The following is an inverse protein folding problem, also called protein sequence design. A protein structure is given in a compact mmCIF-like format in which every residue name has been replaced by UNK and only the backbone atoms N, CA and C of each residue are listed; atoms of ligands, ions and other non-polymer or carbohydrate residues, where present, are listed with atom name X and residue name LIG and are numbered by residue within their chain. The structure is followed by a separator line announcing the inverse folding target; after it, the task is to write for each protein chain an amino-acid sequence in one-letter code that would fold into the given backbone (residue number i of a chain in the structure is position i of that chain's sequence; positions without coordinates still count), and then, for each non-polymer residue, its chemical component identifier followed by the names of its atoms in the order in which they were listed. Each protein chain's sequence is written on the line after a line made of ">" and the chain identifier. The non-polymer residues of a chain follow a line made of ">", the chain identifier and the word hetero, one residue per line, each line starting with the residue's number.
data_IF_316727218012
#
_entry.id   IF_316727218012
#
_cell.length_a   1.000
_cell.length_b   1.000
_cell.length_c   1.000
_cell.angle_alpha   90.00
_cell.angle_beta   90.00
_cell.angle_gamma   90.00
#
_symmetry.space_group_name_H-M   'P 1'
#
loop_
_entity.id
_entity.type
_entity.pdbx_description
1 polymer ?
#
# COMPACT_ATOMS: atom_id res chain seq x y z
N UNK A 1 -28.82 -45.59 61.91
CA UNK A 1 -27.32 -45.90 60.96
C UNK A 1 -27.96 -45.70 59.13
N UNK A 2 -28.80 -46.55 59.28
CA UNK A 2 -29.97 -46.66 57.96
C UNK A 2 -29.91 -44.80 56.98
N UNK A 3 -30.47 -43.96 57.49
CA UNK A 3 -30.20 -43.15 56.65
C UNK A 3 -28.80 -42.57 55.89
N UNK A 4 -27.90 -42.70 56.71
CA UNK A 4 -26.06 -42.60 56.46
C UNK A 4 -25.98 -42.89 55.19
N UNK A 5 -26.15 -44.47 55.55
CA UNK A 5 -26.09 -45.46 54.02
C UNK A 5 -26.88 -44.71 52.70
N UNK A 6 -27.99 -43.70 52.65
CA UNK A 6 -28.67 -43.75 51.94
C UNK A 6 -28.12 -42.44 51.43
N UNK A 7 -27.81 -41.64 52.25
CA UNK A 7 -26.75 -40.12 51.48
C UNK A 7 -25.39 -40.60 50.95
N UNK A 8 -24.60 -41.19 51.48
CA UNK A 8 -23.54 -41.91 50.84
C UNK A 8 -23.69 -42.65 49.56
N UNK A 9 -24.70 -43.37 48.97
CA UNK A 9 -24.86 -43.98 47.82
C UNK A 9 -25.54 -42.82 47.08
N UNK A 10 -26.46 -42.09 47.50
CA UNK A 10 -26.85 -41.05 46.82
C UNK A 10 -25.40 -39.77 46.06
N UNK A 11 -24.61 -39.64 46.82
CA UNK A 11 -23.77 -38.93 46.85
C UNK A 11 -22.31 -39.72 45.63
N UNK A 12 -22.19 -41.38 46.18
CA UNK A 12 -21.46 -41.63 45.17
C UNK A 12 -22.07 -41.78 43.31
N UNK A 13 -23.26 -42.26 43.41
CA UNK A 13 -24.45 -41.85 41.93
C UNK A 13 -24.07 -40.59 41.64
N UNK A 14 -24.06 -39.52 42.28
CA UNK A 14 -23.89 -38.09 41.62
C UNK A 14 -22.80 -37.78 40.97
N UNK A 15 -21.25 -38.45 42.13
CA UNK A 15 -19.94 -38.43 41.25
C UNK A 15 -19.61 -39.05 40.41
N UNK A 16 -20.28 -40.52 39.72
CA UNK A 16 -20.37 -40.98 39.32
C UNK A 16 -20.81 -40.40 38.06
N UNK A 17 -22.46 -40.20 37.86
CA UNK A 17 -22.60 -38.97 36.49
C UNK A 17 -21.71 -37.99 36.13
N UNK A 18 -21.41 -37.40 37.40
CA UNK A 18 -20.82 -36.20 36.72
C UNK A 18 -19.63 -36.49 36.45
N UNK A 19 -18.53 -37.81 36.59
CA UNK A 19 -17.60 -38.01 35.74
C UNK A 19 -18.01 -38.38 34.50
N UNK A 20 -19.12 -39.06 34.70
CA UNK A 20 -19.28 -39.87 33.06
C UNK A 20 -19.23 -38.55 32.29
N UNK A 21 -20.17 -37.87 32.99
CA UNK A 21 -20.89 -35.75 32.04
C UNK A 21 -19.84 -35.24 31.42
N UNK A 22 -18.73 -35.09 32.47
CA UNK A 22 -17.38 -34.63 31.99
C UNK A 22 -16.69 -35.50 30.91
N UNK A 23 -16.75 -36.78 30.96
CA UNK A 23 -15.98 -37.40 29.54
C UNK A 23 -16.51 -37.19 28.74
N UNK A 24 -17.55 -37.57 28.74
CA UNK A 24 -18.77 -37.52 27.01
C UNK A 24 -18.72 -36.05 26.42
N UNK A 25 -18.94 -35.17 27.65
CA UNK A 25 -18.53 -33.38 26.81
C UNK A 25 -16.90 -33.15 26.84
N UNK A 26 -15.88 -33.72 27.00
CA UNK A 26 -14.80 -34.17 26.68
C UNK A 26 -14.01 -34.52 25.53
N UNK A 27 -15.33 -35.39 25.32
CA UNK A 27 -15.10 -36.42 23.60
C UNK A 27 -15.59 -35.88 23.07
N UNK A 28 -16.97 -35.12 23.02
CA UNK A 28 -17.60 -34.11 21.84
C UNK A 28 -16.69 -33.19 21.69
N UNK A 29 -15.84 -32.39 22.65
CA UNK A 29 -15.11 -31.43 22.49
C UNK A 29 -14.32 -31.63 21.13
N UNK A 30 -13.60 -33.01 21.90
CA UNK A 30 -12.53 -33.24 20.98
C UNK A 30 -12.85 -33.91 19.60
N UNK A 31 -14.12 -34.04 19.15
CA UNK A 31 -15.03 -34.43 17.99
C UNK A 31 -14.83 -33.36 17.21
N UNK A 32 -15.80 -32.32 17.88
CA UNK A 32 -15.97 -30.77 17.40
C UNK A 32 -14.75 -30.21 16.83
N UNK A 33 -13.15 -30.51 17.73
CA UNK A 33 -11.96 -30.16 17.14
C UNK A 33 -11.46 -30.75 15.50
N UNK A 34 -11.77 -31.88 15.86
CA UNK A 34 -11.33 -32.93 14.55
C UNK A 34 -12.22 -32.47 13.65
N UNK A 35 -13.12 -32.49 13.46
CA UNK A 35 -14.09 -32.15 12.73
C UNK A 35 -13.52 -30.43 12.52
N UNK A 36 -13.30 -29.91 13.10
CA UNK A 36 -13.07 -28.36 12.38
C UNK A 36 -11.70 -28.24 11.71
N UNK A 37 -10.59 -29.24 12.25
CA UNK A 37 -9.28 -28.95 11.47
C UNK A 37 -9.43 -29.62 10.16
N UNK A 38 -10.51 -30.64 9.71
CA UNK A 38 -10.71 -31.78 9.06
C UNK A 38 -11.17 -30.81 7.60
N UNK A 39 -12.50 -29.60 8.36
CA UNK A 39 -13.09 -28.15 7.43
C UNK A 39 -11.64 -27.63 7.16
N UNK A 40 -11.14 -27.22 8.20
CA UNK A 40 -9.92 -26.05 7.88
C UNK A 40 -8.89 -27.03 7.02
N UNK A 41 -8.74 -28.35 6.73
CA UNK A 41 -7.88 -28.58 5.75
C UNK A 41 -8.79 -28.97 4.59
N UNK A 42 -9.91 -28.91 4.26
CA UNK A 42 -10.68 -29.16 3.21
C UNK A 42 -10.92 -27.55 3.04
N UNK A 43 -10.93 -26.68 3.00
CA UNK A 43 -11.28 -25.63 2.99
C UNK A 43 -9.53 -24.60 2.32
N UNK A 44 -8.20 -25.41 2.98
CA UNK A 44 -7.37 -24.68 2.55
C UNK A 44 -6.45 -25.23 1.08
N UNK A 45 -7.58 -26.92 0.92
CA UNK A 45 -7.21 -27.46 -0.05
C UNK A 45 -8.18 -27.09 -1.18
N UNK A 46 -9.23 -26.68 -0.97
CA UNK A 46 -10.35 -25.81 -1.69
C UNK A 46 -9.57 -24.62 -2.73
N UNK A 47 -9.32 -23.97 -1.24
CA UNK A 47 -8.48 -22.35 -2.15
C UNK A 47 -7.48 -23.34 -2.72
N UNK A 48 -5.81 -23.83 -2.55
CA UNK A 48 -5.31 -24.12 -3.39
C UNK A 48 -6.02 -24.54 -5.12
N UNK A 49 -7.04 -25.67 -4.71
CA UNK A 49 -7.49 -26.12 -6.35
C UNK A 49 -8.09 -24.93 -7.08
N UNK A 50 -8.61 -23.76 -6.49
CA UNK A 50 -9.29 -22.43 -7.12
C UNK A 50 -7.92 -21.52 -7.04
N UNK A 51 -6.64 -21.36 -6.59
CA UNK A 51 -5.66 -20.76 -6.98
C UNK A 51 -4.53 -21.54 -8.31
N UNK A 52 -4.96 -22.74 -8.23
CA UNK A 52 -4.46 -23.51 -9.66
C UNK A 52 -5.32 -23.20 -10.44
N UNK A 53 -6.38 -23.63 -10.55
CA UNK A 53 -7.49 -23.56 -11.86
C UNK A 53 -7.45 -21.99 -12.45
N UNK A 54 -7.26 -20.77 -11.34
CA UNK A 54 -7.33 -19.44 -11.46
C UNK A 54 -5.62 -19.43 -12.52
N UNK A 55 -4.71 -19.99 -12.24
CA UNK A 55 -3.44 -19.99 -12.23
C UNK A 55 -3.25 -20.92 -14.10
N UNK A 56 -3.83 -21.57 -14.29
CA UNK A 56 -4.34 -23.00 -15.61
C UNK A 56 -5.04 -21.89 -16.37
N UNK A 57 -6.09 -20.85 -15.83
CA UNK A 57 -7.12 -20.22 -16.98
C UNK A 57 -6.04 -19.02 -17.66
N UNK A 58 -4.91 -18.50 -16.33
CA UNK A 58 -4.52 -17.56 -16.38
C UNK A 58 -3.30 -17.53 -17.84
N UNK A 59 -2.53 -18.92 -17.55
CA UNK A 59 -2.33 -19.38 -18.96
C UNK A 59 -2.54 -19.80 -19.99
N UNK A 60 -3.77 -20.49 -19.63
CA UNK A 60 -4.54 -20.64 -21.22
C UNK A 60 -4.91 -19.51 -21.63
N UNK A 61 -5.38 -18.44 -20.77
CA UNK A 61 -5.38 -16.47 -21.51
C UNK A 61 -4.24 -16.41 -22.04
N UNK A 62 -3.28 -16.43 -21.88
CA UNK A 62 -1.91 -16.15 -22.35
C UNK A 62 -1.59 -16.60 -23.44
N UNK A 63 -1.61 -18.39 -23.48
CA UNK A 63 -1.13 -19.08 -24.91
C UNK A 63 -2.71 -18.71 -25.79
N UNK A 64 -3.58 -18.18 -25.50
CA UNK A 64 -4.69 -17.92 -26.60
C UNK A 64 -4.34 -16.53 -26.90
N UNK A 65 -3.65 -16.19 -26.50
CA UNK A 65 -3.17 -14.23 -26.16
C UNK A 65 -2.06 -14.00 -27.34
N UNK A 66 -2.27 -14.68 -28.82
CA UNK A 66 -1.28 -14.36 -29.97
C UNK A 66 -2.46 -12.48 -30.24
N UNK A 67 -2.04 -11.46 -29.68
CA UNK A 67 -1.87 -9.99 -30.67
C UNK A 67 -3.64 -9.90 -30.53
N UNK A 68 -4.38 -10.39 -30.68
CA UNK A 68 -5.53 -9.84 -30.74
C UNK A 68 -6.51 -9.58 -29.26
N UNK A 69 -6.80 -9.89 -27.88
CA UNK A 69 -7.12 -10.03 -26.79
C UNK A 69 -7.44 -8.57 -26.43
N UNK A 70 -6.91 -7.12 -27.41
CA UNK A 70 -7.35 -5.98 -26.92
C UNK A 70 -8.61 -6.04 -27.89
N UNK A 71 -9.80 -5.98 -27.48
CA UNK A 71 -11.02 -5.57 -28.36
C UNK A 71 -10.53 -4.18 -29.64
N UNK A 72 -10.48 -4.73 -31.06
CA UNK A 72 -10.07 -4.09 -31.62
C UNK A 72 -11.65 -3.55 -31.43
N UNK A 73 -12.01 -3.03 -31.19
CA UNK A 73 -13.83 -2.23 -31.22
C UNK A 73 -13.89 -2.01 -33.04
N UNK A 74 -14.34 -2.52 -33.34
CA UNK A 74 -14.78 -1.97 -34.92
C UNK A 74 -15.32 -1.39 -35.53
N UNK A 75 -14.33 -0.39 -36.06
CA UNK A 75 -14.88 1.13 -36.51
C UNK A 75 -14.19 2.27 -35.63
N UNK A 76 -13.21 2.39 -36.32
CA UNK A 76 -12.09 4.16 -36.69
C UNK A 76 -12.33 4.81 -35.18
N UNK A 77 -13.64 4.76 -34.21
CA UNK A 77 -13.60 5.79 -33.31
C UNK A 77 -12.32 5.69 -32.05
N UNK A 78 -11.35 6.68 -32.10
CA UNK A 78 -10.23 6.78 -30.95
C UNK A 78 -10.50 7.29 -30.04
N UNK A 79 -10.95 6.27 -28.61
CA UNK A 79 -11.05 6.99 -27.31
C UNK A 79 -9.89 7.70 -26.87
N UNK A 80 -10.31 8.80 -26.53
CA UNK A 80 -9.25 10.08 -25.27
C UNK A 80 -8.92 9.40 -24.49
N UNK A 81 -9.75 8.72 -23.22
CA UNK A 81 -9.78 8.01 -22.13
C UNK A 81 -10.27 7.16 -22.06
N UNK A 82 -10.19 6.47 -20.82
CA UNK A 82 -11.47 5.40 -20.31
C UNK A 82 -12.56 5.73 -20.15
N UNK A 83 -12.99 7.08 -20.03
CA UNK A 83 -14.36 7.41 -20.07
C UNK A 83 -15.12 7.62 -21.26
N UNK A 84 -14.14 7.88 -21.96
CA UNK A 84 -15.03 7.80 -23.17
C UNK A 84 -15.36 6.58 -23.77
N UNK A 85 -14.74 5.50 -23.42
CA UNK A 85 -15.15 4.01 -23.54
C UNK A 85 -16.51 3.80 -23.20
N UNK A 86 -15.87 3.90 -21.59
CA UNK A 86 -17.40 4.10 -20.74
C UNK A 86 -18.95 4.67 -20.98
N UNK A 87 -18.82 5.69 -21.56
CA UNK A 87 -19.80 6.70 -22.33
C UNK A 87 -20.27 6.10 -23.02
N UNK A 88 -19.33 5.56 -24.06
CA UNK A 88 -19.37 4.50 -25.40
C UNK A 88 -20.64 2.92 -25.21
N UNK A 89 -20.81 3.01 -24.10
CA UNK A 89 -21.30 1.37 -23.09
C UNK A 89 -20.46 0.42 -23.26
N UNK A 90 -19.29 0.44 -23.14
CA UNK A 90 -18.63 -0.31 -22.62
C UNK A 90 -18.58 -0.60 -21.24
N UNK A 91 -18.57 -1.36 -20.60
CA UNK A 91 -19.10 -1.93 -18.66
C UNK A 91 -17.81 -3.08 -18.15
N UNK A 92 -17.10 -3.36 -18.98
CA UNK A 92 -16.60 -4.48 -18.56
C UNK A 92 -14.95 -4.08 -18.53
N UNK A 93 -14.36 -4.12 -17.19
CA UNK A 93 -13.12 -3.51 -16.82
C UNK A 93 -11.85 -4.44 -17.43
N UNK A 94 -10.93 -4.00 -18.18
CA UNK A 94 -9.88 -4.63 -18.96
C UNK A 94 -9.04 -3.25 -19.33
N UNK A 95 -8.13 -4.11 -20.41
CA UNK A 95 -6.97 -3.03 -21.01
C UNK A 95 -7.39 -2.74 -22.27
N UNK A 96 -8.19 -1.09 -22.93
CA UNK A 96 -7.94 -0.39 -23.47
C UNK A 96 -6.80 0.10 -24.45
N UNK A 97 -6.88 -0.29 -25.84
CA UNK A 97 -6.33 0.96 -26.22
C UNK A 97 -6.81 2.63 -26.79
N UNK A 98 -6.24 3.44 -26.29
CA UNK A 98 -6.66 5.09 -25.49
C UNK A 98 -5.54 5.99 -26.26
N UNK A 99 -6.40 6.94 -27.22
CA UNK A 99 -5.18 8.30 -27.21
C UNK A 99 -5.85 9.11 -27.32
N UNK A 100 -5.22 9.70 -26.33
CA UNK A 100 -5.33 11.26 -25.36
C UNK A 100 -5.06 12.51 -27.39
N UNK A 101 -5.95 13.42 -27.38
CA UNK A 101 -5.98 14.51 -27.60
C UNK A 101 -4.48 15.07 -28.37
N UNK A 102 -3.65 15.02 -27.64
CA UNK A 102 -2.29 15.43 -28.34
C UNK A 102 -1.66 14.21 -28.04
N UNK A 103 -1.68 13.08 -27.89
CA UNK A 103 -0.78 11.83 -27.98
C UNK A 103 -0.23 11.53 -29.45
N UNK A 104 0.79 11.74 -29.53
CA UNK A 104 1.29 10.90 -31.00
C UNK A 104 0.64 9.60 -31.76
N UNK A 105 1.01 8.20 -30.49
CA UNK A 105 0.61 7.29 -30.34
C UNK A 105 -0.62 7.35 -29.64
N UNK A 106 -1.07 6.04 -30.23
CA UNK A 106 -2.38 5.40 -28.86
C UNK A 106 -1.69 4.00 -28.21
N UNK A 107 -2.12 4.49 -26.56
CA UNK A 107 -1.40 3.04 -25.94
C UNK A 107 -2.45 2.19 -25.08
N UNK A 108 -2.26 0.64 -24.55
CA UNK A 108 -2.80 0.75 -24.32
C UNK A 108 -3.07 1.08 -22.33
N UNK A 109 -4.08 1.18 -21.82
CA UNK A 109 -4.42 1.50 -20.35
C UNK A 109 -5.18 0.47 -20.11
N UNK A 110 -5.15 -0.01 -18.72
CA UNK A 110 -6.76 -0.54 -18.15
C UNK A 110 -7.63 0.32 -17.82
N UNK A 111 -8.89 0.23 -18.30
CA UNK A 111 -9.99 0.99 -17.58
C UNK A 111 -10.65 0.37 -16.67
N UNK A 112 -10.83 0.50 -16.11
CA UNK A 112 -12.27 0.31 -14.89
C UNK A 112 -13.16 0.68 -14.89
N UNK A 113 -14.02 0.27 -14.72
CA UNK A 113 -15.50 0.54 -15.02
C UNK A 113 -16.66 0.09 -13.79
N UNK A 114 -16.02 -0.37 -12.72
CA UNK A 114 -16.42 -0.61 -11.85
C UNK A 114 -17.02 0.62 -11.33
N UNK A 115 -18.43 0.12 -10.26
CA UNK A 115 -19.19 1.49 -9.77
C UNK A 115 -19.00 2.77 -9.94
N UNK A 116 -20.00 2.67 -11.40
CA UNK A 116 -20.26 3.82 -12.57
C UNK A 116 -18.65 4.82 -13.09
N UNK A 117 -17.43 3.74 -13.27
CA UNK A 117 -16.27 4.09 -13.23
C UNK A 117 -16.05 4.96 -14.91
N UNK A 118 -15.27 4.37 -15.89
CA UNK A 118 -14.23 4.92 -16.94
C UNK A 118 -13.42 5.66 -16.25
N UNK A 119 -12.66 4.87 -15.16
CA UNK A 119 -11.17 5.08 -14.67
C UNK A 119 -10.26 4.81 -15.53
N UNK A 120 -8.97 5.86 -15.95
CA UNK A 120 -8.21 4.94 -16.44
C UNK A 120 -6.94 5.12 -15.35
N UNK A 121 -6.52 3.58 -15.04
CA UNK A 121 -5.79 3.16 -14.13
C UNK A 121 -4.21 3.59 -14.60
N UNK A 122 -3.44 4.22 -14.18
CA UNK A 122 -2.25 5.58 -14.39
C UNK A 122 -0.88 4.33 -13.18
N UNK A 123 -1.45 3.16 -12.22
CA UNK A 123 -0.67 3.00 -11.44
C UNK A 123 -0.71 1.80 -10.88
N UNK A 124 -0.44 0.57 -10.46
CA UNK A 124 -0.94 -0.26 -9.84
C UNK A 124 0.38 -1.15 -9.06
N UNK A 125 0.23 -1.17 -7.57
CA UNK A 125 0.79 -2.29 -6.78
C UNK A 125 0.19 -2.99 -5.91
N UNK A 126 0.57 -4.97 -6.35
CA UNK A 126 -0.70 -5.49 -5.59
C UNK A 126 0.17 -6.67 -4.46
N UNK A 127 1.43 -7.12 -5.27
CA UNK A 127 2.25 -8.27 -5.18
C UNK A 127 3.49 -7.92 -5.07
N UNK A 128 4.14 -6.80 -5.52
CA UNK A 128 5.71 -6.40 -5.69
C UNK A 128 5.79 -7.37 -6.77
N UNK A 129 5.71 -7.88 -7.91
CA UNK A 129 6.11 -8.44 -9.00
C UNK A 129 6.61 -7.50 -9.60
N UNK A 130 6.64 -6.38 -10.17
CA UNK A 130 7.28 -5.55 -10.72
C UNK A 130 8.49 -4.72 -10.01
N UNK A 131 9.64 -4.40 -10.74
CA UNK A 131 10.82 -3.22 -10.12
C UNK A 131 10.26 -2.13 -10.77
N UNK A 132 10.44 -1.43 -9.27
CA UNK A 132 10.07 0.50 -9.34
C UNK A 132 11.50 0.96 -9.80
N UNK A 133 12.56 0.13 -9.11
CA UNK A 133 13.77 1.50 -9.48
C UNK A 133 14.35 1.28 -10.57
N UNK A 134 13.37 1.93 -11.05
CA UNK A 134 14.39 2.35 -12.98
C UNK A 134 14.40 3.38 -13.20
N UNK A 135 15.18 3.70 -14.05
CA UNK A 135 15.69 4.96 -15.12
C UNK A 135 14.51 5.66 -15.37
N UNK A 136 14.45 7.21 -15.69
CA UNK A 136 14.12 8.45 -16.24
C UNK A 136 13.23 7.64 -17.73
N UNK A 137 13.87 7.11 -18.84
CA UNK A 137 13.64 6.74 -19.97
C UNK A 137 12.68 5.56 -19.55
N UNK A 138 12.91 4.60 -18.73
CA UNK A 138 11.80 3.97 -18.34
C UNK A 138 10.60 4.48 -17.71
N UNK A 139 10.62 5.22 -16.54
CA UNK A 139 9.22 6.18 -16.04
C UNK A 139 8.78 7.00 -17.46
N UNK A 140 9.58 7.90 -17.95
CA UNK A 140 8.70 8.44 -19.23
C UNK A 140 7.81 7.39 -20.36
N UNK A 141 8.30 6.31 -20.48
CA UNK A 141 7.45 5.73 -21.18
C UNK A 141 6.72 4.83 -20.87
N UNK A 142 6.66 4.45 -19.24
CA UNK A 142 5.92 3.39 -18.34
C UNK A 142 6.51 1.81 -19.12
N UNK A 143 6.34 1.18 -17.68
CA UNK A 143 6.44 -0.33 -17.38
C UNK A 143 5.74 -0.98 -16.60
N UNK A 144 6.06 -2.45 -16.84
CA UNK A 144 5.48 -3.61 -16.49
C UNK A 144 4.00 -4.40 -16.96
N UNK A 145 3.48 -4.68 -16.09
CA UNK A 145 2.64 -5.98 -16.97
C UNK A 145 1.36 -5.19 -17.23
N UNK A 146 1.15 -5.21 -18.89
CA UNK A 146 -0.06 -4.55 -19.55
C UNK A 146 -0.82 -5.21 -19.65
N UNK A 147 -0.89 -6.92 -19.24
CA UNK A 147 -1.44 -8.17 -19.67
C UNK A 147 -2.57 -8.60 -19.15
N UNK A 148 -1.79 -9.29 -17.72
CA UNK A 148 -1.82 -9.73 -16.82
C UNK A 148 -3.31 -8.66 -15.91
N UNK A 149 -4.39 -9.44 -15.65
CA UNK A 149 -5.73 -8.28 -15.47
C UNK A 149 -5.51 -7.64 -13.87
N UNK A 150 -4.20 -8.45 -12.75
CA UNK A 150 -3.76 -7.57 -11.67
C UNK A 150 -2.16 -7.29 -11.50
N UNK A 151 -1.60 -6.89 -12.99
CA UNK A 151 0.02 -6.91 -13.44
C UNK A 151 0.17 -5.47 -12.73
N UNK A 152 1.22 -5.71 -12.04
CA UNK A 152 1.82 -4.28 -11.79
C UNK A 152 2.44 -2.90 -12.61
N UNK A 153 2.17 -2.20 -12.88
CA UNK A 153 2.59 -1.30 -13.96
C UNK A 153 2.26 0.20 -13.52
N UNK A 154 3.59 0.92 -14.04
CA UNK A 154 3.35 2.50 -14.46
C UNK A 154 3.16 2.83 -16.10
N UNK A 155 2.12 3.60 -16.02
CA UNK A 155 1.81 3.74 -17.59
C UNK A 155 2.90 4.91 -18.00
N UNK A 156 3.87 5.15 -17.29
CA UNK A 156 4.39 6.33 -17.82
C UNK A 156 4.39 7.86 -17.92
N UNK A 157 4.84 8.54 -17.51
CA UNK A 157 5.06 9.90 -16.89
C UNK A 157 4.69 10.96 -18.33
N UNK A 158 4.87 10.10 -19.61
CA UNK A 158 4.45 10.71 -21.01
C UNK A 158 3.16 10.50 -21.22
N UNK A 159 2.57 9.48 -20.95
CA UNK A 159 1.11 9.02 -21.46
C UNK A 159 0.32 10.07 -19.83
N UNK A 160 0.92 10.43 -18.76
CA UNK A 160 0.19 11.24 -17.76
C UNK A 160 0.14 12.61 -18.21
N UNK A 161 1.19 12.81 -18.69
CA UNK A 161 1.46 14.23 -19.24
C UNK A 161 0.18 14.58 -20.13
N UNK A 162 0.13 13.84 -21.48
CA UNK A 162 -0.87 13.69 -22.22
C UNK A 162 -2.53 13.71 -21.92
N UNK A 163 -2.55 12.76 -20.77
CA UNK A 163 -4.06 12.48 -20.51
C UNK A 163 -4.25 14.02 -19.66
N UNK A 164 -3.42 14.41 -18.59
CA UNK A 164 -4.15 15.42 -17.78
C UNK A 164 -3.69 16.93 -18.84
N UNK A 165 -3.26 17.10 -19.24
CA UNK A 165 -3.06 17.92 -20.70
C UNK A 165 -4.47 18.08 -21.08
N UNK A 166 -4.96 17.45 -21.56
CA UNK A 166 -5.87 17.40 -22.46
C UNK A 166 -7.86 17.84 -22.04
N UNK A 167 -7.90 17.58 -20.62
CA UNK A 167 -8.84 18.10 -19.57
C UNK A 167 -8.49 18.28 -18.45
N UNK A 168 -9.19 18.78 -17.70
CA UNK A 168 -9.55 18.18 -16.32
C UNK A 168 -9.46 17.28 -15.58
N UNK A 169 -8.76 16.45 -14.97
CA UNK A 169 -8.98 15.37 -13.96
C UNK A 169 -9.09 15.05 -12.36
N UNK A 170 -9.61 14.42 -12.51
CA UNK A 170 -9.10 14.03 -10.87
C UNK A 170 -8.80 12.73 -10.45
N UNK A 171 -7.77 12.77 -9.99
CA UNK A 171 -6.88 11.57 -9.19
C UNK A 171 -7.73 11.09 -8.43
N UNK A 172 -7.19 9.33 -8.26
CA UNK A 172 -7.64 8.93 -6.98
C UNK A 172 -6.97 7.52 -6.47
N UNK A 173 -6.52 7.48 -5.51
CA UNK A 173 -5.88 6.88 -4.88
C UNK A 173 -6.53 6.03 -3.80
N UNK A 174 -6.54 4.73 -4.48
CA UNK A 174 -7.49 3.91 -3.44
C UNK A 174 -6.02 2.77 -3.02
N UNK A 175 -6.11 2.47 -1.58
CA UNK A 175 -5.28 2.18 -0.65
C UNK A 175 -5.94 0.79 0.00
N UNK A 176 -5.38 -0.63 0.26
CA UNK A 176 -5.85 -1.77 1.13
C UNK A 176 -4.63 -1.74 1.80
N UNK A 177 -5.05 -1.86 3.32
CA UNK A 177 -3.64 -2.89 3.95
C UNK A 177 -3.79 -4.11 4.29
N UNK A 178 -3.07 -5.09 4.80
CA UNK A 178 -3.12 -6.30 5.02
C UNK A 178 -4.37 -7.11 6.10
N UNK A 179 -4.94 -6.00 6.40
CA UNK A 179 -6.05 -6.51 7.65
C UNK A 179 -7.59 -6.52 6.46
N UNK A 180 -7.20 -5.85 5.12
CA UNK A 180 -8.56 -5.76 4.33
C UNK A 180 -8.57 -4.03 4.42
N UNK A 181 -7.89 -3.22 5.26
CA UNK A 181 -9.05 -2.26 5.48
C UNK A 181 -8.48 -1.34 4.22
N UNK A 182 -9.65 -0.57 3.62
CA UNK A 182 -9.81 0.03 2.09
C UNK A 182 -9.89 1.81 2.99
N UNK A 183 -8.87 2.72 1.87
CA UNK A 183 -8.97 3.92 2.26
C UNK A 183 -8.79 4.59 0.64
N UNK A 184 -9.15 5.84 0.53
CA UNK A 184 -9.05 6.40 -0.84
C UNK A 184 -8.66 7.86 -0.35
N UNK A 185 -7.47 8.15 -1.74
CA UNK A 185 -7.51 9.94 -1.67
C UNK A 185 -8.08 10.50 -3.20
N UNK A 186 -8.70 11.49 -3.40
CA UNK A 186 -8.87 11.76 -4.12
C UNK A 186 -8.45 13.69 -4.53
N UNK A 187 -8.19 14.25 -5.71
CA UNK A 187 -7.37 15.06 -6.07
C UNK A 187 -7.82 15.87 -6.83
N UNK A 188 -9.42 16.68 -7.14
CA UNK A 188 -9.66 17.56 -8.46
C UNK A 188 -8.23 18.56 -8.78
N UNK A 189 -8.23 18.50 -10.29
CA UNK A 189 -7.41 19.19 -10.92
C UNK A 189 -6.22 18.63 -11.43
N UNK A 190 -6.08 17.37 -11.32
CA UNK A 190 -5.07 16.73 -11.13
C UNK A 190 -4.07 17.18 -12.61
N UNK A 191 -2.77 17.76 -12.89
CA UNK A 191 -1.93 18.19 -14.03
C UNK A 191 -0.88 17.35 -13.78
N UNK A 192 0.06 17.22 -14.34
CA UNK A 192 1.22 16.54 -14.69
C UNK A 192 1.91 17.49 -15.58
N UNK A 193 2.97 17.92 -15.53
CA UNK A 193 3.61 18.85 -16.63
C UNK A 193 4.28 17.88 -18.10
N UNK A 194 5.24 18.50 -18.66
CA UNK A 194 5.88 17.97 -19.82
C UNK A 194 7.52 17.45 -19.60
N UNK A 195 7.57 17.01 -20.29
CA UNK A 195 9.49 16.74 -19.74
C UNK A 195 10.34 18.15 -19.71
N UNK A 196 9.97 19.11 -20.16
CA UNK A 196 10.31 20.41 -19.92
C UNK A 196 10.61 20.99 -18.74
N UNK A 197 9.30 20.62 -18.17
CA UNK A 197 8.95 21.40 -16.58
C UNK A 197 9.40 20.01 -15.56
N UNK A 198 10.30 18.96 -16.51
CA UNK A 198 10.18 17.28 -15.43
C UNK A 198 9.01 16.91 -14.54
N UNK A 199 8.22 16.79 -15.45
CA UNK A 199 6.85 16.41 -15.24
C UNK A 199 6.10 16.55 -13.68
N UNK A 200 6.38 18.08 -13.95
CA UNK A 200 5.98 18.84 -12.75
C UNK A 200 4.29 18.73 -11.88
N UNK A 201 4.33 18.09 -10.74
CA UNK A 201 2.99 17.68 -10.51
C UNK A 201 2.07 19.23 -10.27
N UNK A 202 0.87 18.99 -10.45
CA UNK A 202 0.21 20.03 -9.96
C UNK A 202 -0.91 19.47 -9.29
N UNK A 203 -2.32 19.92 -8.58
CA UNK A 203 -3.34 19.79 -8.12
C UNK A 203 -4.36 20.72 -6.94
N UNK A 204 -5.44 20.29 -6.83
CA UNK A 204 -5.95 21.33 -6.09
C UNK A 204 -7.05 20.38 -4.92
N UNK A 205 -7.81 20.66 -4.64
CA UNK A 205 -8.80 20.24 -4.04
C UNK A 205 -8.73 18.77 -3.39
N UNK A 206 -8.48 18.45 -1.89
CA UNK A 206 -8.36 16.85 -1.55
C UNK A 206 -9.34 16.49 -1.28
N UNK A 207 -9.93 14.92 -1.38
CA UNK A 207 -11.03 14.43 -0.30
C UNK A 207 -10.63 13.28 -0.40
N UNK A 208 -11.46 12.30 0.94
CA UNK A 208 -11.14 11.43 1.14
C UNK A 208 -10.87 10.59 2.38
N UNK A 209 -10.88 8.98 2.56
CA UNK A 209 -10.40 8.87 4.20
C UNK A 209 -8.91 8.13 4.27
N UNK A 210 -7.70 8.48 3.49
CA UNK A 210 -6.61 8.35 3.54
C UNK A 210 -5.66 9.16 4.23
N UNK A 211 -6.26 10.36 3.97
CA UNK A 211 -5.28 11.95 4.56
C UNK A 211 -5.02 12.50 3.49
N UNK A 212 -4.41 13.26 4.01
CA UNK A 212 -3.76 14.69 2.90
C UNK A 212 -2.65 14.58 2.66
N UNK A 213 -1.83 13.42 2.08
CA UNK A 213 -0.26 13.53 2.15
C UNK A 213 0.55 13.50 1.12
N UNK A 214 -0.01 14.26 -0.23
CA UNK A 214 0.17 14.83 -1.45
C UNK A 214 0.26 16.16 -1.16
N UNK A 215 -0.74 17.05 -0.66
CA UNK A 215 -0.45 18.73 -0.11
C UNK A 215 0.94 18.60 1.36
N UNK A 216 0.60 17.57 1.96
CA UNK A 216 1.72 17.88 3.52
C UNK A 216 0.71 18.04 4.22
N UNK A 217 -0.34 18.28 4.45
CA UNK A 217 -1.31 19.01 4.87
C UNK A 217 -1.76 18.25 6.40
N UNK A 218 -0.88 17.07 6.50
CA UNK A 218 -1.10 15.84 7.85
C UNK A 218 -0.49 16.84 9.10
N UNK A 219 0.11 17.58 9.21
CA UNK A 219 1.33 18.38 9.75
C UNK A 219 1.90 19.87 9.42
N UNK A 220 1.18 20.88 10.50
CA UNK A 220 1.65 22.43 9.73
C UNK A 220 3.18 22.12 10.11
N UNK A 221 3.74 22.17 10.35
CA UNK A 221 5.39 22.15 10.69
C UNK A 221 6.01 21.46 9.48
N UNK A 222 5.82 20.08 8.61
CA UNK A 222 6.06 19.78 7.83
C UNK A 222 5.57 19.73 6.68
N UNK A 223 4.58 20.83 6.10
CA UNK A 223 3.83 21.23 4.88
C UNK A 223 5.22 21.74 4.24
N UNK A 224 5.75 22.45 4.62
CA UNK A 224 6.67 23.24 3.34
C UNK A 224 7.97 22.39 2.40
N UNK A 225 7.96 21.10 3.21
CA UNK A 225 9.27 20.07 2.75
C UNK A 225 8.36 18.49 2.47
N UNK A 226 7.44 18.27 2.94
CA UNK A 226 6.45 16.98 2.45
C UNK A 226 5.93 17.48 1.76
N UNK A 227 5.15 18.42 1.01
CA UNK A 227 4.15 18.76 -0.12
C UNK A 227 4.76 18.43 -1.07
N UNK A 228 4.17 17.53 -2.02
CA UNK A 228 4.65 17.24 -3.26
C UNK A 228 4.09 18.07 -4.14
N UNK A 229 3.34 19.30 -4.20
CA UNK A 229 2.60 20.25 -4.84
C UNK A 229 3.97 20.86 -5.19
N UNK A 230 3.40 20.83 -6.98
CA UNK A 230 5.27 21.90 -7.70
C UNK A 230 6.46 21.03 -7.47
N UNK A 231 6.46 19.67 -7.08
CA UNK A 231 7.49 19.23 -7.29
C UNK A 231 7.50 18.49 -8.64
N UNK A 232 9.05 18.33 -9.10
CA UNK A 232 9.68 17.55 -9.89
C UNK A 232 9.26 16.22 -9.96
N UNK A 233 9.61 15.48 -11.17
CA UNK A 233 9.53 13.83 -10.87
C UNK A 233 11.01 13.90 -10.70
N UNK A 234 11.68 12.52 -9.87
CA UNK A 234 12.93 12.23 -10.01
C UNK A 234 12.93 10.93 -9.87
N UNK A 235 14.31 10.44 -10.32
CA UNK A 235 14.58 8.97 -10.65
C UNK A 235 15.99 9.16 -10.32
N UNK A 236 16.96 7.82 -10.02
CA UNK A 236 18.16 7.54 -9.46
C UNK A 236 19.02 7.62 -10.47
N UNK A 237 18.64 8.16 -11.65
CA UNK A 237 19.59 8.36 -12.66
C UNK A 237 19.50 10.07 -12.91
N UNK A 238 18.21 11.00 -12.11
CA UNK A 238 18.03 12.22 -12.98
C UNK A 238 17.29 13.19 -11.65
N UNK A 239 18.11 13.04 -11.02
CA UNK A 239 17.73 14.11 -9.89
C UNK A 239 16.80 15.82 -9.71
N UNK A 240 15.52 15.83 -10.04
CA UNK A 240 14.86 17.31 -9.90
C UNK A 240 14.57 17.45 -8.54
N UNK A 241 14.83 16.86 -7.68
CA UNK A 241 14.04 17.21 -6.52
C UNK A 241 14.61 18.60 -5.26
N UNK A 242 14.40 18.99 -4.26
CA UNK A 242 14.96 19.96 -3.31
C UNK A 242 16.22 19.94 -2.17
N UNK A 243 16.49 18.48 -2.61
CA UNK A 243 17.72 17.81 -1.51
C UNK A 243 18.90 17.97 -2.09
N UNK A 244 20.04 18.10 -1.10
CA UNK A 244 20.97 17.79 -1.55
C UNK A 244 21.75 16.60 -1.89
N UNK A 245 21.29 15.38 -1.49
CA UNK A 245 21.04 13.93 -2.27
C UNK A 245 19.95 13.90 -3.34
N UNK A 246 19.73 12.57 -3.56
CA UNK A 246 18.88 12.23 -4.64
C UNK A 246 18.11 11.39 -3.58
N UNK A 247 16.43 11.91 -3.51
CA UNK A 247 15.29 10.80 -2.80
C UNK A 247 15.27 9.93 -3.84
N UNK A 248 14.93 9.54 -4.56
CA UNK A 248 14.40 9.06 -5.44
C UNK A 248 15.89 7.32 -5.18
N UNK A 249 16.81 8.04 -5.30
CA UNK A 249 18.35 6.66 -5.47
C UNK A 249 18.15 6.54 -4.01
N UNK A 250 17.42 6.87 -2.89
CA UNK A 250 17.97 6.55 -1.27
C UNK A 250 16.54 5.55 -1.21
N UNK A 251 15.51 6.41 -1.73
CA UNK A 251 13.77 5.17 -1.64
C UNK A 251 13.89 4.40 -2.99
N UNK A 252 15.00 4.36 -3.85
CA UNK A 252 14.64 3.35 -5.47
C UNK A 252 13.40 3.25 -6.12
N UNK A 253 12.67 4.24 -5.94
CA UNK A 253 11.96 4.73 -6.77
C UNK A 253 11.62 5.82 -7.73
N UNK A 254 11.18 5.89 -8.46
CA UNK A 254 11.20 7.47 -9.22
C UNK A 254 9.16 7.96 -8.66
N UNK A 255 9.74 9.32 -8.28
CA UNK A 255 8.63 9.88 -7.56
C UNK A 255 9.00 11.68 -7.85
N UNK A 256 7.77 11.97 -7.51
CA UNK A 256 7.54 13.52 -6.92
C UNK A 256 8.09 14.18 -5.87
N UNK A 257 9.46 13.73 -5.44
CA UNK A 257 10.13 14.06 -4.48
C UNK A 257 9.84 15.43 -3.82
N UNK A 258 10.09 16.15 -2.61
CA UNK A 258 10.67 17.24 -1.95
C UNK A 258 11.84 16.98 -1.29
N UNK A 259 12.43 18.18 -0.61
CA UNK A 259 12.81 18.00 0.75
C UNK A 259 13.68 18.89 0.54
N UNK A 260 13.27 20.51 1.54
CA UNK A 260 14.03 21.22 1.53
C UNK A 260 15.16 21.36 3.07
N UNK A 261 15.45 20.33 3.22
CA UNK A 261 16.27 19.85 4.79
C UNK A 261 18.09 20.18 3.94
N UNK A 262 18.50 21.30 3.70
CA UNK A 262 19.71 21.82 2.93
C UNK A 262 19.50 23.13 3.38
N UNK A 263 18.76 23.80 3.92
CA UNK A 263 18.75 25.34 4.02
C UNK A 263 18.39 26.15 5.12
N UNK A 264 18.25 25.54 6.62
CA UNK A 264 18.07 25.97 7.24
C UNK A 264 18.76 25.38 9.09
N UNK A 265 19.84 26.07 9.43
CA UNK A 265 20.59 25.75 10.66
C UNK A 265 21.77 24.48 10.78
N UNK A 266 22.36 24.47 9.91
CA UNK A 266 23.83 23.63 10.91
C UNK A 266 24.28 24.83 11.57
N UNK A 267 24.11 24.91 12.03
CA UNK A 267 24.89 25.94 13.86
C UNK A 267 24.77 25.94 14.89
N UNK A 268 23.12 25.29 15.29
CA UNK A 268 22.86 25.73 16.98
C UNK A 268 22.15 23.90 17.05
N UNK A 269 22.98 23.27 17.84
CA UNK A 269 22.25 21.48 18.06
C UNK A 269 22.95 20.22 17.48
N UNK A 270 24.26 19.51 17.91
CA UNK A 270 24.48 18.72 17.54
C UNK A 270 23.76 17.65 17.51
N UNK A 271 22.58 17.32 16.72
CA UNK A 271 21.96 16.20 16.76
C UNK A 271 21.50 15.89 15.13
N UNK A 272 22.02 14.27 15.01
CA UNK A 272 21.93 13.90 13.41
C UNK A 272 20.65 13.61 12.72
N UNK A 273 21.20 13.74 11.26
CA UNK A 273 19.71 14.43 10.64
C UNK A 273 18.33 13.66 10.50
N UNK A 274 17.54 14.18 10.57
CA UNK A 274 16.18 13.42 10.20
C UNK A 274 15.98 13.46 9.17
N UNK A 275 16.21 12.30 8.56
CA UNK A 275 15.60 11.56 7.13
C UNK A 275 14.33 11.88 6.69
N UNK A 276 14.11 12.22 5.96
CA UNK A 276 12.22 11.76 5.39
C UNK A 276 11.23 10.66 5.65
N UNK A 277 12.41 9.34 5.67
CA UNK A 277 12.35 8.04 5.81
C UNK A 277 12.53 7.58 7.43
N UNK A 278 12.37 8.85 8.45
CA UNK A 278 12.33 8.68 9.53
C UNK A 278 11.17 9.37 10.44
N UNK A 279 10.31 10.39 9.40
CA UNK A 279 9.37 11.25 10.06
C UNK A 279 8.05 10.04 9.10
N UNK A 280 8.12 8.85 9.52
CA UNK A 280 7.61 7.87 9.14
C UNK A 280 7.05 7.57 11.18
N UNK A 281 6.06 8.13 11.63
CA UNK A 281 5.74 7.68 13.13
C UNK A 281 4.76 6.45 13.32
N UNK A 282 5.98 5.61 14.08
CA UNK A 282 5.42 3.95 13.83
C UNK A 282 4.25 3.77 14.31
N UNK A 283 3.00 3.15 14.21
CA UNK A 283 2.21 2.71 14.73
C UNK A 283 2.22 1.48 16.08
N UNK A 284 1.95 2.39 17.51
CA UNK A 284 2.09 1.65 18.41
C UNK A 284 1.52 0.58 18.78
N UNK A 285 1.92 -1.26 18.69
CA UNK A 285 1.83 -2.27 19.51
C UNK A 285 2.36 -3.89 18.28
N UNK A 286 2.78 -3.48 16.69
CA UNK A 286 3.14 -4.44 16.31
C UNK A 286 4.49 -4.80 16.34
N UNK A 287 4.69 -6.30 16.46
CA UNK A 287 6.06 -6.41 16.41
C UNK A 287 6.75 -6.60 15.31
N UNK A 288 7.98 -6.53 14.83
CA UNK A 288 8.53 -5.74 13.48
C UNK A 288 8.50 -6.94 12.49
N UNK A 289 7.75 -6.65 12.25
CA UNK A 289 7.17 -7.66 10.23
C UNK A 289 8.35 -7.24 9.19
N UNK A 290 9.30 -8.14 8.97
CA UNK A 290 10.30 -7.73 7.76
C UNK A 290 9.02 -8.17 6.65
N UNK A 291 9.68 -7.83 5.42
CA UNK A 291 8.79 -7.08 3.76
C UNK A 291 7.53 -6.08 4.09
N UNK A 292 8.13 -5.12 3.28
CA UNK A 292 7.72 -3.83 2.61
C UNK A 292 6.98 -4.29 1.37
N UNK A 293 5.68 -4.38 1.34
CA UNK A 293 4.66 -4.97 -0.33
C UNK A 293 5.06 -6.27 0.22
N UNK A 294 4.84 -6.85 1.02
CA UNK A 294 4.05 -8.39 1.95
C UNK A 294 2.50 -8.43 0.87
N UNK A 295 2.33 -10.17 0.92
CA UNK A 295 0.95 -9.90 0.37
C UNK A 295 -0.01 -9.89 1.48
N UNK A 296 -0.75 -8.85 0.68
CA UNK A 296 -2.19 -7.89 1.82
C UNK A 296 -1.89 -6.64 1.23
N UNK A 297 -0.33 -5.89 0.82
CA UNK A 297 -0.64 -4.33 0.17
C UNK A 297 -1.50 -4.21 -1.01
N UNK A 298 -1.79 -3.21 -1.21
CA UNK A 298 -2.44 -2.91 -2.40
C UNK A 298 -2.83 -1.18 -2.72
N UNK A 299 -2.32 -0.66 -3.87
CA UNK A 299 -1.98 0.48 -4.06
C UNK A 299 -2.73 0.84 -5.79
N UNK A 300 -3.77 1.73 -6.10
CA UNK A 300 -4.15 1.61 -7.31
C UNK A 300 -4.36 3.03 -7.67
N UNK A 301 -3.81 3.72 -8.64
CA UNK A 301 -3.79 4.87 -8.90
C UNK A 301 -5.01 5.18 -9.96
N UNK A 302 -6.07 5.52 -9.96
CA UNK A 302 -6.39 6.30 -11.12
C UNK A 302 -6.75 7.53 -11.74
N UNK A 303 -7.34 8.16 -12.67
CA UNK A 303 -7.24 9.20 -13.21
C UNK A 303 -9.26 8.81 -14.07
N UNK A 304 -9.71 10.12 -13.44
CA UNK A 304 -11.39 10.02 -13.92
C UNK A 304 -11.63 11.92 -14.44
N UNK A 305 -12.79 11.49 -14.44
CA UNK A 305 -13.50 12.65 -14.81
C UNK A 305 -14.32 13.23 -13.47
N UNK A 306 -13.74 14.76 -13.29
CA UNK A 306 -14.67 15.52 -12.51
C UNK A 306 -15.87 14.90 -11.99
N UNK A 307 -16.06 14.37 -11.08
CA UNK A 307 -17.43 14.19 -10.10
C UNK A 307 -18.43 15.20 -9.89
N UNK A 308 -19.22 15.55 -10.30
CA UNK A 308 -20.26 16.95 -9.20
C UNK A 308 -20.46 16.11 -8.37
N UNK A 309 -19.63 17.03 -7.21
CA UNK A 309 -20.11 16.87 -5.95
C UNK A 309 -21.84 16.77 -5.26
N UNK A 310 -22.24 15.71 -5.40
CA UNK A 310 -23.53 15.92 -4.90
C UNK A 310 -23.34 16.34 -3.49
N UNK A 311 -23.59 17.13 -2.97
CA UNK A 311 -24.18 17.70 -1.69
C UNK A 311 -24.89 16.94 -0.51
N UNK A 312 -23.93 15.85 -0.38
CA UNK A 312 -24.84 15.24 0.85
C UNK A 312 -24.69 16.04 1.88
N UNK A 313 -25.82 17.16 2.40
CA UNK A 313 -25.97 17.56 3.54
C UNK A 313 -26.58 16.24 4.37
N UNK A 314 -25.24 15.85 4.84
CA UNK A 314 -24.92 15.09 6.18
C UNK A 314 -24.84 16.21 7.72
N UNK A 315 -25.78 16.37 8.50
CA UNK A 315 -26.04 16.66 9.57
C UNK A 315 -25.13 16.03 10.16
N UNK A 316 -23.42 16.11 10.69
CA UNK A 316 -22.55 15.25 11.75
C UNK A 316 -22.80 16.11 12.89
N UNK A 317 -23.42 15.69 14.00
CA UNK A 317 -23.20 16.13 15.26
C UNK A 317 -21.83 16.07 16.30
N UNK A 318 -21.53 16.95 16.94
CA UNK A 318 -19.99 16.89 17.11
C UNK A 318 -20.19 15.96 18.76
N UNK A 319 -19.64 14.94 18.68
CA UNK A 319 -19.70 14.56 20.12
C UNK A 319 -17.67 13.59 20.32
N UNK A 320 -17.38 14.23 20.89
CA UNK A 320 -15.89 14.57 21.18
C UNK A 320 -14.96 12.76 21.79
N UNK A 321 -14.26 12.71 20.93
CA UNK A 321 -13.31 11.56 21.22
C UNK A 321 -12.03 12.48 20.47
N UNK A 322 -11.14 13.34 21.37
CA UNK A 322 -9.75 13.95 20.36
C UNK A 322 -8.70 13.00 21.55
N UNK A 323 -7.75 12.53 20.56
CA UNK A 323 -6.66 12.00 21.09
C UNK A 323 -6.45 10.11 20.87
N UNK A 324 -6.74 9.44 19.42
CA UNK A 324 -5.70 8.71 19.07
C UNK A 324 -6.35 7.99 17.54
N UNK A 325 -6.39 8.83 16.51
CA UNK A 325 -6.80 8.85 15.43
C UNK A 325 -5.94 9.96 14.51
N UNK A 326 -4.86 9.58 14.70
CA UNK A 326 -3.47 10.19 13.52
C UNK A 326 -2.28 9.67 12.63
N UNK A 327 -3.05 8.63 12.31
CA UNK A 327 -1.54 7.83 11.69
C UNK A 327 -1.81 6.43 10.36
N UNK A 328 -2.92 7.07 9.80
CA UNK A 328 -3.17 5.99 8.51
C UNK A 328 -3.28 6.59 7.36
N UNK A 329 -1.88 7.62 6.89
CA UNK A 329 -2.00 8.42 5.96
C UNK A 329 -0.96 8.77 5.94
N UNK A 330 0.04 7.95 5.56
CA UNK A 330 1.51 7.45 4.75
C UNK A 330 1.11 7.51 3.27
N UNK A 331 2.00 8.22 2.28
CA UNK A 331 2.03 8.02 1.17
C UNK A 331 2.50 6.97 0.79
N UNK A 332 1.52 5.67 0.24
CA UNK A 332 1.98 4.26 -0.10
C UNK A 332 2.56 4.68 -1.46
N UNK A 333 3.82 5.06 -1.72
CA UNK A 333 4.91 4.74 -2.43
C UNK A 333 5.67 3.97 -2.22
N UNK A 334 6.01 2.59 -2.07
CA UNK A 334 7.26 1.73 -0.66
C UNK A 334 7.99 2.19 -2.11
N UNK A 335 9.36 3.15 -1.67
CA UNK A 335 10.33 2.85 -1.58
C UNK A 335 10.79 1.27 -1.26
N UNK A 336 11.83 0.84 -2.37
CA UNK A 336 12.33 -0.24 -1.69
C UNK A 336 13.76 0.02 -0.63
N UNK A 337 13.07 0.27 0.27
CA UNK A 337 13.72 0.45 1.77
C UNK A 337 14.08 -1.22 2.13
N UNK A 338 14.39 -2.05 1.41
CA UNK A 338 15.12 -3.04 2.17
C UNK A 338 16.64 -2.69 2.32
N UNK A 339 16.47 -2.40 3.74
CA UNK A 339 18.42 -2.63 4.59
C UNK A 339 18.63 -3.93 5.01
N UNK A 340 19.13 -4.57 4.64
CA UNK A 340 20.02 -5.59 4.94
C UNK A 340 20.49 -5.08 6.38
N UNK A 341 20.10 -5.35 7.59
CA UNK A 341 20.68 -5.50 8.98
C UNK A 341 21.48 -6.32 8.80
N UNK A 342 22.94 -6.22 8.30
CA UNK A 342 24.06 -7.38 8.81
C UNK A 342 25.43 -6.74 8.87
N UNK A 343 25.50 -5.55 8.86
CA UNK A 343 26.77 -4.80 9.07
C UNK A 343 26.95 -3.95 10.34
N UNK A 344 26.18 -4.64 11.23
CA UNK A 344 26.16 -3.46 12.91
C UNK A 344 26.06 -4.32 13.94
N UNK A 345 26.94 -5.86 13.81
CA UNK A 345 27.05 -6.41 14.49
C UNK A 345 28.25 -7.09 15.20
N UNK A 346 29.81 -6.24 15.10
CA UNK A 346 31.02 -6.23 14.85
C UNK A 346 31.41 -5.04 15.86
N UNK A 347 30.58 -4.44 16.31
CA UNK A 347 31.21 -3.24 17.55
C UNK A 347 30.06 -2.73 18.84
N UNK A 348 29.50 -3.65 19.43
CA UNK A 348 29.00 -3.91 20.58
C UNK A 348 28.91 -4.85 21.26
N UNK A 349 30.29 -5.44 20.89
CA UNK A 349 30.85 -6.47 22.20
C UNK A 349 31.14 -5.64 23.32
N UNK A 350 30.61 -6.10 24.69
CA UNK A 350 31.51 -5.57 25.96
C UNK A 350 30.37 -4.37 26.44
N UNK A 351 29.09 -4.32 26.95
CA UNK A 351 28.31 -4.08 27.82
C UNK A 351 27.09 -4.77 28.61
N UNK A 352 27.31 -5.92 29.23
CA UNK A 352 26.80 -6.17 30.28
C UNK A 352 26.78 -7.95 30.52
N UNK A 353 28.07 -7.91 32.09
CA UNK A 353 27.78 -8.80 32.59
C UNK A 353 28.25 -8.29 34.12
N UNK A 354 27.38 -7.74 34.82
CA UNK A 354 27.68 -7.48 36.27
C UNK A 354 26.72 -7.41 37.64
N UNK A 355 26.87 -8.19 37.79
CA UNK A 355 25.52 -8.79 38.75
C UNK A 355 26.88 -9.68 39.71
N UNK A 356 26.99 -8.86 40.59
CA UNK A 356 27.68 -9.47 42.08
C UNK A 356 28.73 -10.10 41.92
N UNK A 357 30.24 -9.81 42.74
CA UNK A 357 30.81 -10.65 44.01
C UNK A 357 31.82 -9.26 44.41
N UNK A 358 31.36 -9.06 45.60
CA UNK A 358 32.28 -8.65 46.89
C UNK A 358 33.77 -9.06 47.12
N UNK A 359 34.33 -8.54 47.08
CA UNK A 359 35.61 -9.03 47.69
C UNK A 359 36.59 -7.59 47.91
N UNK A 360 36.92 -6.84 48.89
CA UNK A 360 38.19 -6.54 49.56
C UNK A 360 39.30 -5.78 48.85
N UNK A 361 39.60 -4.00 49.30
CA UNK A 361 40.39 -3.49 49.32
C UNK A 361 41.95 -4.10 50.12
N UNK A 362 42.52 -3.97 49.52
CA UNK A 362 44.09 -3.61 49.86
C UNK A 362 45.08 -2.81 49.02
N UNK A 363 45.97 -1.90 49.49
CA UNK A 363 46.43 -0.76 48.55
C UNK A 363 48.38 -1.04 48.45
N UNK A 364 48.56 -0.95 47.22
CA UNK A 364 50.43 -0.91 47.58
C UNK A 364 50.84 -0.19 46.15
N UNK A 365 51.38 1.32 47.20
CA UNK A 365 52.38 2.07 46.42
C UNK A 365 53.78 1.58 46.01
N UNK A 366 53.84 2.42 44.82
CA UNK A 366 55.10 2.92 44.43
C UNK A 366 55.91 1.86 43.18
N UNK A 367 56.35 2.31 42.21
CA UNK A 367 57.30 3.65 42.01
C UNK A 367 56.94 4.63 40.65
#
# INVERSE_FOLDING_TARGET
>A
MVKWFSVILAATLMMDWRSWALETCLQEQQRLKDQLRLLEAQVKQQRVRIEQLLQEKELQLLERGDEKSVPRLGGRRQYADCSEVFNDGHRLSGFYRIKPLQSPEEFSAFCDMADGGGWTVVQRRSDGSENFDRNWDDYEKGFGNFVKKHGEYWLGNKNLHFLTAQRDYTLKIELADFEGEHRFAQYESFRVGGEKSAYELSFREYSGTAGDSLAGSFHPEVQWWASHLRMKFSTRDRDNDNYSGNCAKEDRAGWWYNSLVSRKREEDSGNAGLRQSQVIPKPAGGPPSTSCSGPGESTKVSLGKPQRSVLQRGLHRRNGQRHRLVHLARVVVFSEVCRHEDQAQQLCGECRLGVHRKRSFLPHHSR
#
